data_IF_368088177066
#
_entry.id   IF_368088177066
#
_cell.length_a   1.000
_cell.length_b   1.000
_cell.length_c   1.000
_cell.angle_alpha   90.00
_cell.angle_beta   90.00
_cell.angle_gamma   90.00
#
_symmetry.space_group_name_H-M   'P 1'
#
loop_
_entity.id
_entity.type
_entity.pdbx_description
1 polymer ?
#
# COMPACT_ATOMS: atom_id res chain seq x y z
N UNK A 1 16.83 -26.49 60.87
CA UNK A 1 16.39 -26.31 59.55
C UNK A 1 14.95 -25.55 59.72
N UNK A 2 15.04 -24.21 58.34
CA UNK A 2 13.92 -23.42 57.88
C UNK A 2 14.01 -23.16 56.79
N UNK A 3 12.98 -24.08 55.71
CA UNK A 3 13.19 -23.86 54.38
C UNK A 3 12.30 -22.75 54.12
N UNK A 4 13.17 -21.69 53.70
CA UNK A 4 12.52 -20.16 53.54
C UNK A 4 11.87 -20.42 51.72
N UNK A 5 10.53 -20.65 51.92
CA UNK A 5 10.32 -21.02 50.06
C UNK A 5 10.41 -19.25 50.01
N UNK A 6 10.93 -18.88 48.36
CA UNK A 6 10.95 -17.73 47.50
C UNK A 6 9.60 -17.85 46.94
N UNK A 7 8.65 -17.34 46.59
CA UNK A 7 7.41 -17.84 45.77
C UNK A 7 8.04 -16.32 44.59
N UNK A 8 9.07 -16.84 43.47
CA UNK A 8 9.18 -15.65 42.71
C UNK A 8 7.55 -15.73 41.72
N UNK A 9 6.70 -14.86 41.70
CA UNK A 9 5.95 -14.33 40.90
C UNK A 9 6.58 -13.63 39.32
N UNK A 10 6.29 -14.67 38.80
CA UNK A 10 6.74 -13.66 37.32
C UNK A 10 5.76 -13.26 36.69
N UNK A 11 5.71 -11.53 37.12
CA UNK A 11 4.87 -10.79 36.15
C UNK A 11 5.11 -10.27 34.51
N UNK A 12 4.04 -11.55 33.96
CA UNK A 12 4.10 -11.53 32.38
C UNK A 12 3.08 -10.07 32.18
N UNK A 13 4.04 -9.09 31.74
CA UNK A 13 2.95 -7.85 31.46
C UNK A 13 2.47 -8.01 30.17
N UNK A 14 1.00 -7.71 30.00
CA UNK A 14 0.50 -7.93 28.53
C UNK A 14 0.88 -6.61 27.34
N UNK A 15 1.66 -6.62 26.41
CA UNK A 15 2.01 -6.10 25.91
C UNK A 15 0.72 -5.49 24.95
N UNK A 16 0.36 -4.40 25.81
CA UNK A 16 -0.98 -3.71 25.15
C UNK A 16 -0.19 -3.15 23.55
N UNK A 17 -0.65 -3.74 22.76
CA UNK A 17 -0.77 -3.32 21.21
C UNK A 17 -1.33 -1.52 21.33
N UNK A 18 -0.91 -0.95 21.12
CA UNK A 18 -1.36 0.33 21.49
C UNK A 18 -2.14 0.83 19.77
N UNK A 19 -3.25 0.37 19.57
CA UNK A 19 -3.96 1.22 18.41
C UNK A 19 -3.26 2.13 17.74
N UNK A 20 -2.86 2.04 16.39
CA UNK A 20 -2.07 2.89 15.68
C UNK A 20 -2.97 4.46 15.34
N UNK A 21 -2.63 5.55 15.64
CA UNK A 21 -3.58 6.75 15.71
C UNK A 21 -3.16 6.78 13.49
N UNK A 22 -4.76 6.73 13.26
CA UNK A 22 -4.61 6.78 11.76
C UNK A 22 -5.79 8.64 11.35
N UNK A 23 -4.17 9.35 10.55
CA UNK A 23 -4.94 10.48 10.40
C UNK A 23 -5.60 10.94 9.05
N UNK A 24 -6.46 11.41 8.51
CA UNK A 24 -6.80 12.20 7.12
C UNK A 24 -5.97 12.75 6.13
N UNK A 25 -4.66 12.18 5.05
CA UNK A 25 -4.78 13.25 4.61
C UNK A 25 -5.12 13.85 3.25
N UNK A 26 -4.95 14.69 2.85
CA UNK A 26 -5.53 15.34 1.93
C UNK A 26 -4.59 15.55 0.75
N UNK A 27 -4.35 15.02 -0.28
CA UNK A 27 -3.19 15.34 -1.73
C UNK A 27 -4.13 16.13 -2.56
N UNK A 28 -3.79 17.45 -3.01
CA UNK A 28 -3.81 18.12 -4.02
C UNK A 28 -3.48 17.12 -5.50
N UNK A 29 -4.56 17.33 -6.37
CA UNK A 29 -4.05 16.70 -7.34
C UNK A 29 -4.19 17.76 -8.67
N UNK A 30 -3.64 19.48 -8.58
CA UNK A 30 -3.68 20.11 -9.74
C UNK A 30 -4.89 20.91 -9.42
N UNK A 31 -5.06 20.52 -10.76
CA UNK A 31 -7.12 21.24 -11.26
C UNK A 31 -7.87 19.82 -11.45
N UNK A 32 -7.60 19.14 -11.10
CA UNK A 32 -8.11 17.42 -10.78
C UNK A 32 -8.60 17.43 -9.10
N UNK A 33 -8.86 18.52 -8.39
CA UNK A 33 -9.50 17.71 -6.72
C UNK A 33 -8.57 17.75 -5.94
N UNK A 34 -9.28 16.97 -4.82
CA UNK A 34 -8.36 16.22 -3.76
C UNK A 34 -8.55 14.39 -3.89
N UNK A 35 -7.24 13.69 -3.65
CA UNK A 35 -6.96 12.41 -2.71
C UNK A 35 -7.03 12.51 -1.34
N UNK A 36 -8.02 11.88 -0.61
CA UNK A 36 -8.41 11.59 0.75
C UNK A 36 -7.59 10.28 1.04
N UNK A 37 -6.26 10.08 1.96
CA UNK A 37 -6.05 8.87 2.53
C UNK A 37 -6.00 9.18 4.09
N UNK A 38 -6.59 7.99 4.46
CA UNK A 38 -6.42 7.32 5.83
C UNK A 38 -4.86 6.87 6.58
N UNK A 39 -4.02 7.64 6.68
CA UNK A 39 -2.74 7.53 6.63
C UNK A 39 -2.57 7.40 8.19
N UNK A 40 -1.82 5.94 8.67
CA UNK A 40 -1.50 6.11 9.64
C UNK A 40 -0.09 7.38 10.10
N UNK A 41 -0.35 7.82 11.88
CA UNK A 41 0.67 9.22 12.04
C UNK A 41 1.74 8.73 12.46
N UNK A 42 2.41 7.72 12.46
CA UNK A 42 3.89 6.77 12.28
C UNK A 42 4.31 6.71 10.77
N UNK A 43 3.75 7.07 9.63
CA UNK A 43 4.12 7.35 8.60
C UNK A 43 4.32 8.43 7.95
N UNK A 44 5.69 9.06 7.10
CA UNK A 44 5.56 10.26 6.39
C UNK A 44 5.42 10.24 5.23
N UNK A 45 4.97 11.20 4.58
CA UNK A 45 4.54 11.22 2.92
C UNK A 45 5.51 12.37 2.71
N UNK A 46 5.88 12.19 1.16
CA UNK A 46 6.55 13.06 0.29
C UNK A 46 5.51 12.86 -1.21
N UNK A 47 5.66 13.94 -1.82
CA UNK A 47 5.07 14.18 -3.38
C UNK A 47 5.97 14.62 -4.14
N UNK A 48 6.11 13.62 -5.41
CA UNK A 48 7.64 13.87 -6.82
C UNK A 48 6.49 14.01 -7.74
N UNK A 49 6.52 15.41 -8.18
CA UNK A 49 5.55 15.99 -9.50
C UNK A 49 6.62 15.90 -10.33
N UNK A 50 6.00 15.26 -11.62
CA UNK A 50 6.66 15.02 -13.19
C UNK A 50 7.02 16.38 -13.09
N UNK A 51 7.65 16.98 -14.19
CA UNK A 51 7.88 17.81 -15.63
C UNK A 51 6.40 17.69 -16.31
N UNK A 52 5.51 18.57 -16.59
CA UNK A 52 4.11 18.79 -17.43
C UNK A 52 3.29 18.34 -16.56
N UNK A 53 2.01 18.72 -16.92
CA UNK A 53 0.39 18.28 -16.68
C UNK A 53 0.39 16.58 -16.57
N UNK A 54 1.60 15.58 -15.49
CA UNK A 54 1.35 13.99 -15.50
C UNK A 54 1.19 14.16 -13.61
N UNK A 55 0.15 13.17 -13.65
CA UNK A 55 0.08 12.77 -12.65
C UNK A 55 1.37 12.89 -11.43
N UNK A 56 0.96 13.33 -10.12
CA UNK A 56 2.03 13.31 -8.79
C UNK A 56 2.06 11.76 -8.49
N UNK A 57 3.56 11.48 -7.85
CA UNK A 57 3.59 10.30 -7.19
C UNK A 57 3.33 10.67 -5.65
N UNK A 58 2.71 10.10 -4.92
CA UNK A 58 2.68 10.09 -3.19
C UNK A 58 3.16 9.02 -3.15
N UNK A 59 4.10 9.03 -1.86
CA UNK A 59 5.77 8.47 -1.67
C UNK A 59 5.24 8.28 0.15
N UNK A 60 4.79 7.32 0.62
CA UNK A 60 4.67 6.90 2.36
C UNK A 60 5.73 6.30 2.86
N UNK A 61 6.64 6.51 3.46
CA UNK A 61 7.37 5.59 4.30
C UNK A 61 7.50 5.85 5.49
N UNK A 62 7.79 5.16 6.55
CA UNK A 62 8.03 5.05 7.66
C UNK A 62 8.74 6.73 8.39
N UNK A 63 8.22 7.42 9.54
CA UNK A 63 9.04 8.37 10.61
C UNK A 63 10.18 7.93 10.64
N UNK A 64 10.32 6.36 11.43
CA UNK A 64 11.06 5.65 11.91
C UNK A 64 11.01 4.12 11.98
N UNK A 65 11.94 3.58 11.87
CA UNK A 65 12.36 2.12 12.15
C UNK A 65 12.54 1.45 10.57
N UNK A 66 11.85 0.02 10.76
CA UNK A 66 11.86 -0.60 9.49
C UNK A 66 11.27 -0.26 8.48
N UNK A 67 11.99 -0.44 7.25
CA UNK A 67 11.72 0.45 6.39
C UNK A 67 10.77 -0.43 5.25
N UNK A 68 9.75 0.57 4.79
CA UNK A 68 9.19 0.09 3.23
C UNK A 68 8.74 1.32 3.02
N UNK A 69 8.15 0.91 1.79
CA UNK A 69 7.93 2.04 0.42
C UNK A 69 6.14 1.87 0.00
N UNK A 70 5.68 3.02 0.13
CA UNK A 70 4.35 2.72 -0.74
C UNK A 70 4.03 3.98 -1.86
N UNK A 71 4.25 3.68 -2.98
CA UNK A 71 3.89 4.40 -3.77
C UNK A 71 2.32 4.62 -4.42
N UNK A 72 2.08 5.67 -4.34
CA UNK A 72 0.58 6.20 -5.02
C UNK A 72 0.51 7.09 -5.94
N UNK A 73 0.03 6.89 -7.22
CA UNK A 73 -0.24 7.39 -8.39
C UNK A 73 -1.49 7.57 -9.09
N UNK A 74 -2.44 8.90 -8.63
CA UNK A 74 -3.40 9.02 -8.62
C UNK A 74 -3.84 9.48 -10.53
N UNK A 75 -3.93 9.02 -11.24
CA UNK A 75 -4.26 8.99 -12.88
C UNK A 75 -5.37 9.21 -13.05
N UNK A 76 -5.52 10.89 -13.41
CA UNK A 76 -6.80 11.54 -13.90
C UNK A 76 -7.22 11.06 -15.51
N UNK A 77 -8.61 10.44 -15.89
CA UNK A 77 -8.66 10.14 -17.19
C UNK A 77 -8.85 11.75 -18.25
N UNK A 78 -7.90 10.94 -18.38
CA UNK A 78 -7.42 12.79 -19.50
C UNK A 78 -8.55 13.43 -20.44
N UNK A 79 -10.11 13.06 -20.47
CA UNK A 79 -11.44 13.72 -20.93
C UNK A 79 -12.78 13.00 -20.02
N UNK A 80 -13.59 14.19 -20.08
CA UNK A 80 -14.87 13.27 -19.29
C UNK A 80 -15.68 12.38 -20.23
N UNK A 81 -15.16 12.03 -21.48
CA UNK A 81 -16.01 11.42 -22.39
C UNK A 81 -14.83 9.63 -22.89
N UNK A 82 -13.79 9.40 -21.67
CA UNK A 82 -13.35 8.04 -21.75
C UNK A 82 -13.75 8.09 -20.19
N UNK A 83 -14.54 6.27 -20.51
CA UNK A 83 -15.45 5.69 -19.64
C UNK A 83 -14.38 5.37 -18.78
N UNK A 84 -14.55 5.25 -17.47
CA UNK A 84 -13.77 4.38 -16.27
C UNK A 84 -13.29 2.99 -16.72
N UNK A 85 -12.07 2.80 -16.78
CA UNK A 85 -12.30 0.93 -16.74
C UNK A 85 -13.44 -0.01 -15.89
N UNK A 86 -13.56 -0.85 -16.88
CA UNK A 86 -14.68 -1.89 -16.43
C UNK A 86 -13.68 -3.01 -15.51
N UNK A 87 -14.48 -3.47 -14.57
CA UNK A 87 -13.24 -4.46 -13.86
C UNK A 87 -12.64 -5.35 -14.09
N UNK A 88 -13.04 -5.88 -15.68
CA UNK A 88 -12.47 -6.84 -16.25
C UNK A 88 -10.91 -6.17 -16.35
N UNK A 89 -11.12 -4.94 -16.87
CA UNK A 89 -10.35 -4.33 -18.07
C UNK A 89 -8.83 -4.24 -16.69
N UNK A 90 -9.81 -3.36 -15.72
CA UNK A 90 -8.54 -3.17 -14.05
C UNK A 90 -7.83 -4.33 -14.28
N UNK A 91 -8.38 -5.91 -13.73
CA UNK A 91 -7.83 -6.66 -13.55
C UNK A 91 -7.10 -7.59 -14.48
N UNK A 92 -7.10 -7.64 -15.94
CA UNK A 92 -6.21 -7.11 -17.17
C UNK A 92 -5.14 -6.76 -17.01
N UNK A 93 -4.88 -5.19 -16.63
CA UNK A 93 -3.96 -4.30 -16.76
C UNK A 93 -3.02 -4.87 -15.35
N UNK A 94 -3.76 -5.21 -14.28
CA UNK A 94 -2.87 -5.60 -13.00
C UNK A 94 -2.07 -7.14 -13.28
N UNK A 95 -2.93 -7.91 -14.38
CA UNK A 95 -2.56 -9.24 -14.78
C UNK A 95 -1.25 -9.00 -15.67
N UNK A 96 -1.23 -7.93 -16.45
CA UNK A 96 -0.05 -8.03 -17.17
C UNK A 96 1.28 -7.37 -16.16
N UNK A 97 0.77 -6.32 -15.03
CA UNK A 97 1.87 -6.26 -14.59
C UNK A 97 2.37 -7.23 -14.02
N UNK A 98 2.02 -8.01 -13.45
CA UNK A 98 1.88 -9.46 -12.36
C UNK A 98 2.35 -10.45 -13.49
N UNK A 99 2.50 -10.15 -14.95
CA UNK A 99 3.22 -11.29 -16.03
C UNK A 99 4.60 -10.68 -15.98
N UNK A 100 4.97 -9.48 -15.95
CA UNK A 100 6.03 -8.84 -16.04
C UNK A 100 6.67 -8.90 -14.52
N UNK A 101 6.79 -9.18 -13.44
CA UNK A 101 6.93 -9.06 -11.98
C UNK A 101 7.22 -10.90 -11.86
N UNK A 102 6.60 -11.27 -12.75
CA UNK A 102 6.55 -12.90 -12.73
C UNK A 102 8.43 -13.78 -12.83
N UNK A 103 8.68 -12.75 -14.52
CA UNK A 103 10.33 -13.34 -14.79
C UNK A 103 11.24 -12.56 -13.68
N UNK A 104 11.06 -12.33 -12.18
CA UNK A 104 11.84 -12.07 -11.47
C UNK A 104 11.48 -12.05 -10.32
N UNK A 105 10.27 -13.32 -10.36
CA UNK A 105 9.79 -13.54 -8.63
C UNK A 105 10.27 -14.92 -8.68
N UNK A 106 10.43 -15.40 -7.35
CA UNK A 106 10.47 -16.57 -6.68
C UNK A 106 9.11 -17.45 -6.82
N UNK A 107 7.99 -17.18 -7.31
CA UNK A 107 6.65 -17.59 -7.90
C UNK A 107 6.74 -18.17 -9.11
N UNK A 108 6.40 -19.33 -9.33
CA UNK A 108 6.05 -19.97 -10.57
C UNK A 108 4.71 -19.78 -11.40
N UNK A 109 3.68 -18.88 -10.55
CA UNK A 109 2.68 -18.21 -10.88
C UNK A 109 2.12 -16.86 -9.87
N UNK A 110 1.52 -16.26 -10.28
CA UNK A 110 1.14 -15.12 -9.38
C UNK A 110 -0.61 -14.95 -9.89
N UNK A 111 -1.30 -14.86 -8.59
CA UNK A 111 -2.65 -14.65 -8.19
C UNK A 111 -3.43 -13.09 -8.94
N UNK A 112 -3.95 -12.59 -9.31
CA UNK A 112 -4.36 -11.60 -9.07
C UNK A 112 -5.52 -11.39 -7.75
N UNK A 113 -5.46 -10.35 -7.10
CA UNK A 113 -6.31 -10.67 -5.85
C UNK A 113 -7.17 -9.23 -5.99
N UNK A 114 -8.56 -9.43 -5.78
CA UNK A 114 -9.04 -8.68 -5.51
C UNK A 114 -9.61 -7.20 -4.20
N UNK A 115 -9.31 -6.10 -4.79
CA UNK A 115 -9.01 -5.15 -3.15
C UNK A 115 -10.62 -4.64 -3.30
N UNK A 116 -11.34 -5.09 -2.48
CA UNK A 116 -12.51 -4.13 -1.83
C UNK A 116 -12.32 -2.84 -1.20
N UNK A 117 -12.85 -2.23 -1.21
CA UNK A 117 -12.99 -0.70 -0.07
C UNK A 117 -14.89 -0.57 -0.22
N UNK A 118 -14.99 0.13 0.67
CA UNK A 118 -16.61 0.68 1.10
C UNK A 118 -17.02 1.22 -0.31
N UNK A 119 -16.04 2.03 -1.15
CA UNK A 119 -16.49 2.79 -2.50
C UNK A 119 -15.96 2.46 -3.49
N UNK A 120 -14.75 2.07 -3.79
CA UNK A 120 -13.52 1.59 -4.10
C UNK A 120 -13.37 -0.05 -4.75
N UNK A 121 -13.57 -0.13 -5.90
CA UNK A 121 -12.93 -1.51 -6.23
C UNK A 121 -11.49 -1.51 -6.96
N UNK A 122 -10.62 -2.52 -6.84
CA UNK A 122 -9.29 -2.69 -7.22
C UNK A 122 -9.01 -4.01 -7.67
N UNK A 123 -7.76 -4.13 -7.72
CA UNK A 123 -6.86 -5.43 -8.05
C UNK A 123 -5.23 -5.32 -7.86
N UNK A 124 -4.83 -6.36 -7.00
CA UNK A 124 -3.38 -6.41 -6.95
C UNK A 124 -2.98 -7.80 -7.11
N UNK A 125 -1.37 -7.90 -6.73
CA UNK A 125 -1.00 -8.96 -6.87
C UNK A 125 0.36 -8.90 -5.76
N UNK A 126 0.74 -10.14 -5.24
CA UNK A 126 1.65 -10.21 -4.42
C UNK A 126 2.86 -10.68 -5.76
N UNK A 127 4.31 -10.57 -5.38
CA UNK A 127 5.36 -10.83 -5.38
C UNK A 127 6.62 -10.86 -4.77
N UNK A 128 7.49 -11.89 -4.64
CA UNK A 128 8.61 -12.12 -4.33
C UNK A 128 9.72 -12.14 -4.61
N UNK A 129 10.86 -11.39 -4.82
CA UNK A 129 12.22 -11.01 -5.59
C UNK A 129 12.74 -12.28 -5.52
N UNK A 130 13.45 -12.90 -6.40
CA UNK A 130 14.18 -14.19 -6.40
C UNK A 130 15.95 -13.81 -5.86
N UNK A 131 15.82 -12.88 -5.87
CA UNK A 131 17.60 -12.58 -6.14
C UNK A 131 17.75 -10.71 -5.44
N UNK A 132 16.95 -10.28 -4.68
CA UNK A 132 17.02 -9.14 -4.31
C UNK A 132 18.37 -8.42 -4.04
N UNK A 133 19.35 -7.03 -4.92
CA UNK A 133 20.82 -6.89 -4.38
C UNK A 133 20.15 -6.46 -2.96
N UNK A 134 21.52 -6.58 -2.08
CA UNK A 134 21.41 -5.66 -0.68
C UNK A 134 21.17 -4.28 -0.73
N UNK A 135 19.90 -3.87 0.23
CA UNK A 135 19.21 -2.45 0.47
C UNK A 135 18.03 -2.63 -0.42
N UNK A 136 17.43 -3.64 -1.26
CA UNK A 136 16.55 -3.68 -1.77
C UNK A 136 15.14 -4.27 -1.16
N UNK A 137 14.03 -3.88 -1.52
CA UNK A 137 12.84 -4.39 -0.95
C UNK A 137 12.60 -6.20 -1.52
N UNK A 138 12.71 -6.77 -0.82
CA UNK A 138 12.19 -8.39 -1.04
C UNK A 138 10.66 -8.45 -1.71
N UNK A 139 9.77 -7.91 -0.95
CA UNK A 139 8.10 -8.14 -1.40
C UNK A 139 7.56 -7.15 -2.21
N UNK A 140 7.21 -7.78 -3.19
CA UNK A 140 5.99 -6.33 -3.49
C UNK A 140 4.74 -6.75 -3.31
N UNK A 141 3.79 -5.29 -3.55
CA UNK A 141 2.32 -5.85 -3.80
C UNK A 141 2.45 -4.84 -5.12
N UNK A 142 1.54 -5.46 -5.79
CA UNK A 142 1.34 -4.25 -7.09
C UNK A 142 0.06 -4.10 -7.82
N UNK A 143 -0.60 -2.76 -7.92
CA UNK A 143 -2.30 -2.93 -8.00
C UNK A 143 -2.83 -1.52 -8.79
N UNK A 144 -3.79 -1.79 -8.69
CA UNK A 144 -4.76 -0.09 -9.21
C UNK A 144 -6.01 -0.65 -8.38
N UNK A 145 -6.13 0.38 -8.15
CA UNK A 145 -8.03 1.03 -7.48
C UNK A 145 -8.60 1.94 -8.17
N UNK A 146 -9.84 1.89 -8.15
CA UNK A 146 -10.92 3.15 -9.43
C UNK A 146 -11.16 3.61 -7.61
N UNK A 147 -11.36 4.91 -7.91
CA UNK A 147 -11.73 6.20 -6.80
C UNK A 147 -12.60 7.52 -7.56
N UNK A 148 -13.62 6.85 -8.00
CA UNK A 148 -14.93 7.87 -8.37
C UNK A 148 -14.38 8.01 -10.55
N UNK A 149 -13.79 9.28 -10.29
CA UNK A 149 -12.98 9.32 -12.16
C UNK A 149 -11.32 10.00 -11.92
N UNK A 150 -11.01 9.03 -10.86
CA UNK A 150 -9.35 8.47 -10.68
C UNK A 150 -9.24 6.94 -10.79
N UNK A 151 -7.64 6.39 -11.22
CA UNK A 151 -7.27 5.48 -11.18
C UNK A 151 -6.11 5.94 -10.05
N UNK A 152 -5.85 4.95 -9.45
CA UNK A 152 -4.78 4.63 -8.12
C UNK A 152 -3.88 3.76 -8.64
N UNK A 153 -2.83 3.80 -9.13
CA UNK A 153 -1.67 2.85 -9.43
C UNK A 153 -1.09 2.75 -8.18
N UNK A 154 -0.65 1.63 -7.72
CA UNK A 154 0.30 1.90 -5.90
C UNK A 154 1.15 0.39 -6.46
N UNK A 155 2.15 0.73 -5.71
CA UNK A 155 3.09 -0.10 -5.43
C UNK A 155 3.91 0.12 -3.95
N UNK A 156 3.38 -1.28 -3.10
CA UNK A 156 3.77 -0.95 -1.84
C UNK A 156 5.05 -2.64 -2.10
N UNK A 157 6.57 -1.59 -1.22
CA UNK A 157 7.59 -2.44 -1.04
C UNK A 157 7.80 -2.69 0.35
N UNK A 158 8.42 -4.08 0.27
CA UNK A 158 8.49 -4.73 1.76
C UNK A 158 9.67 -5.36 2.21
N UNK A 159 10.38 -5.40 3.40
CA UNK A 159 11.02 -7.04 3.29
C UNK A 159 10.37 -8.06 4.75
N UNK A 160 10.80 -8.88 4.74
CA UNK A 160 10.29 -10.26 5.42
C UNK A 160 9.70 -9.38 7.28
N UNK A 161 8.85 -10.16 7.61
CA UNK A 161 8.21 -9.64 8.93
C UNK A 161 7.42 -8.19 8.70
N UNK A 162 7.31 -7.80 7.56
CA UNK A 162 6.16 -6.76 7.50
C UNK A 162 4.87 -7.03 6.73
N UNK A 163 4.38 -8.25 6.62
CA UNK A 163 2.69 -8.49 6.27
C UNK A 163 1.86 -7.75 7.16
N UNK A 164 2.10 -7.27 8.33
CA UNK A 164 1.33 -5.85 8.78
C UNK A 164 1.16 -4.53 7.86
N UNK A 165 1.95 -4.09 8.16
CA UNK A 165 2.31 -3.19 6.88
C UNK A 165 1.83 -3.35 5.71
N UNK A 166 2.05 -4.16 5.11
CA UNK A 166 1.13 -4.50 3.64
C UNK A 166 -0.03 -4.49 4.14
N UNK A 167 -0.95 -4.92 4.92
CA UNK A 167 -2.23 -4.93 5.36
C UNK A 167 -2.66 -3.35 5.53
N UNK A 168 -2.02 -2.92 6.34
CA UNK A 168 -2.32 -1.23 6.54
C UNK A 168 -2.48 -0.78 5.19
N UNK A 169 -1.33 -1.03 4.37
CA UNK A 169 -0.85 -0.18 3.38
C UNK A 169 -2.41 -0.48 2.41
N UNK A 170 -3.09 -1.61 2.05
CA UNK A 170 -4.22 -2.24 1.51
C UNK A 170 -5.29 -1.75 2.19
N UNK A 171 -5.70 -1.85 3.11
CA UNK A 171 -6.59 -0.74 4.02
C UNK A 171 -6.66 0.69 3.88
N UNK A 172 -5.73 1.19 3.36
CA UNK A 172 -5.63 2.64 3.57
C UNK A 172 -6.00 3.42 2.05
N UNK A 173 -5.26 2.12 1.40
CA UNK A 173 -5.86 2.45 -0.61
C UNK A 173 -7.28 1.99 -0.81
N UNK A 174 -8.07 0.99 -0.23
CA UNK A 174 -9.22 0.24 0.00
C UNK A 174 -9.79 1.44 0.17
N UNK A 175 -9.65 2.62 1.04
CA UNK A 175 -10.12 3.16 2.01
C UNK A 175 -10.32 4.72 1.34
N UNK A 176 -9.53 4.77 0.60
CA UNK A 176 -9.20 6.18 -0.43
C UNK A 176 -10.28 6.85 -0.99
N UNK A 177 -10.49 8.11 -1.05
CA UNK A 177 -11.56 9.06 -0.68
C UNK A 177 -11.32 10.43 -2.17
N UNK A 178 -12.46 10.63 -2.58
CA UNK A 178 -11.99 11.65 -4.12
C UNK A 178 -12.91 13.10 -3.64
N UNK A 179 -12.46 14.12 -3.10
CA UNK A 179 -13.55 15.21 -3.04
C UNK A 179 -12.90 16.34 -3.99
#
# INVERSE_FOLDING_TARGET
MRYMFVCLVLILAPFMASAENIVARSYTLQKHGTLELKVPESWGDSITQPPSELPPTIKLSPKNGAQFTILATPIWLAQADIKSPTPDELRATVRQAADIALLQSMEDSIEIKELKGPTNTGYYFTATDQAPQPGEFKHLNQGIIAVKDLLVSFTILTNDGQEAIVKEALSLLSSAERH
#
